data_IF_780541631861
#
_entry.id   IF_780541631861
#
_cell.length_a   1.000
_cell.length_b   1.000
_cell.length_c   1.000
_cell.angle_alpha   90.00
_cell.angle_beta   90.00
_cell.angle_gamma   90.00
#
_symmetry.space_group_name_H-M   'P 1'
#
loop_
_entity.id
_entity.type
_entity.pdbx_description
1 polymer ?
#
# COMPACT_ATOMS: atom_id res chain seq x y z
N UNK A 1 52.29 -70.27 25.60
CA UNK A 1 51.68 -68.97 25.48
C UNK A 1 52.06 -68.89 23.78
N UNK A 2 51.48 -69.05 23.05
CA UNK A 2 51.84 -68.61 21.27
C UNK A 2 51.35 -67.17 21.41
N UNK A 3 52.50 -66.20 20.28
CA UNK A 3 51.97 -64.73 20.55
C UNK A 3 50.67 -64.66 19.76
N UNK A 4 49.76 -65.52 19.10
CA UNK A 4 48.75 -65.68 18.47
C UNK A 4 47.56 -65.70 19.97
N UNK A 5 47.68 -66.55 20.62
CA UNK A 5 47.00 -66.50 21.76
C UNK A 5 46.84 -65.20 23.12
N UNK A 6 48.24 -64.70 23.08
CA UNK A 6 48.43 -63.08 23.29
C UNK A 6 47.66 -62.32 22.88
N UNK A 7 47.55 -62.23 21.52
CA UNK A 7 46.81 -61.06 20.52
C UNK A 7 45.38 -61.13 20.62
N UNK A 8 44.84 -62.70 20.94
CA UNK A 8 43.24 -62.62 20.62
C UNK A 8 42.94 -61.90 22.21
N UNK A 9 43.77 -62.05 23.47
CA UNK A 9 43.51 -61.99 24.68
C UNK A 9 43.33 -60.33 24.26
N UNK A 10 44.37 -59.34 24.19
CA UNK A 10 44.01 -58.21 23.57
C UNK A 10 43.23 -57.26 22.96
N UNK A 11 42.71 -58.53 22.13
CA UNK A 11 41.80 -57.80 21.28
C UNK A 11 39.60 -58.05 21.65
N UNK A 12 39.98 -59.23 23.26
CA UNK A 12 38.97 -59.38 23.72
C UNK A 12 39.01 -58.22 24.87
N UNK A 13 39.82 -57.72 25.56
CA UNK A 13 40.04 -56.63 26.19
C UNK A 13 39.60 -55.46 25.89
N UNK A 14 40.02 -55.14 24.63
CA UNK A 14 39.69 -53.77 23.67
C UNK A 14 38.36 -53.77 23.29
N UNK A 15 38.22 -55.20 23.27
CA UNK A 15 35.94 -54.90 23.04
C UNK A 15 35.40 -55.06 24.46
N UNK A 16 35.87 -55.95 25.35
CA UNK A 16 34.81 -55.83 26.55
C UNK A 16 35.34 -54.11 26.91
N UNK A 17 36.05 -53.37 26.87
CA UNK A 17 36.11 -52.13 27.61
C UNK A 17 35.41 -51.03 26.41
N UNK A 18 35.42 -51.51 25.20
CA UNK A 18 34.55 -50.85 24.59
C UNK A 18 33.20 -50.95 24.82
N UNK A 19 32.80 -52.13 25.00
CA UNK A 19 31.40 -52.39 25.61
C UNK A 19 31.33 -51.92 27.00
N UNK A 20 32.04 -51.90 27.84
CA UNK A 20 31.70 -51.21 29.06
C UNK A 20 31.69 -49.25 28.69
N UNK A 21 32.52 -49.02 27.72
CA UNK A 21 32.16 -47.52 27.43
C UNK A 21 31.14 -47.28 27.07
N UNK A 22 30.25 -48.24 26.07
CA UNK A 22 29.41 -47.92 25.46
C UNK A 22 27.99 -48.32 26.31
N UNK A 23 28.70 -49.00 27.79
CA UNK A 23 26.99 -49.26 27.98
C UNK A 23 26.77 -48.20 29.69
N UNK A 24 28.73 -47.29 29.42
CA UNK A 24 28.27 -46.23 30.51
C UNK A 24 27.45 -45.07 30.16
N UNK A 25 27.21 -45.12 28.80
CA UNK A 25 26.47 -43.32 27.87
C UNK A 25 25.06 -43.88 28.02
N UNK A 26 24.77 -45.03 28.73
CA UNK A 26 22.86 -45.21 28.30
C UNK A 26 22.68 -46.06 29.79
N UNK A 27 22.62 -44.96 31.18
CA UNK A 27 21.95 -44.87 31.99
C UNK A 27 21.70 -42.98 32.84
N UNK A 28 20.64 -42.81 32.41
CA UNK A 28 19.44 -42.40 33.27
C UNK A 28 18.29 -41.36 32.53
N UNK A 29 16.97 -41.63 32.63
CA UNK A 29 15.74 -41.08 32.67
C UNK A 29 15.75 -39.61 33.29
N UNK A 30 15.50 -38.77 32.98
CA UNK A 30 14.38 -37.68 33.85
C UNK A 30 13.23 -36.84 33.25
N UNK A 31 12.23 -37.01 32.91
CA UNK A 31 10.24 -36.36 32.55
C UNK A 31 11.14 -34.90 32.24
N UNK A 32 11.75 -34.24 33.51
CA UNK A 32 12.15 -32.92 33.09
C UNK A 32 12.72 -32.34 32.04
N UNK A 33 14.02 -33.39 31.16
CA UNK A 33 14.33 -32.81 30.09
C UNK A 33 13.63 -32.28 29.37
N UNK A 34 12.45 -33.72 28.73
CA UNK A 34 11.58 -33.71 27.56
C UNK A 34 10.38 -32.48 28.05
N UNK A 35 10.01 -32.21 29.20
CA UNK A 35 8.62 -31.70 29.44
C UNK A 35 9.71 -29.93 28.78
N UNK A 36 10.81 -29.64 29.45
CA UNK A 36 11.31 -28.48 29.23
C UNK A 36 11.64 -27.81 27.41
N UNK A 37 12.13 -29.36 26.99
CA UNK A 37 12.31 -29.08 25.52
C UNK A 37 10.87 -28.70 24.88
N UNK A 38 9.88 -29.71 25.32
CA UNK A 38 8.71 -29.55 24.79
C UNK A 38 7.85 -27.77 24.44
N UNK A 39 8.40 -27.14 26.42
CA UNK A 39 8.00 -26.05 26.30
C UNK A 39 9.07 -24.78 25.32
N UNK A 40 9.99 -24.88 25.37
CA UNK A 40 10.74 -24.15 24.90
C UNK A 40 10.38 -24.17 22.92
N UNK A 41 9.93 -25.37 22.51
CA UNK A 41 9.32 -25.74 21.17
C UNK A 41 8.08 -24.88 20.89
N UNK A 42 7.10 -25.07 21.94
CA UNK A 42 5.75 -24.01 21.95
C UNK A 42 5.75 -22.69 22.07
N UNK A 43 7.47 -22.20 23.03
CA UNK A 43 7.40 -20.56 22.78
C UNK A 43 7.92 -20.20 21.49
N UNK A 44 8.64 -21.00 21.00
CA UNK A 44 9.36 -20.78 19.39
C UNK A 44 8.17 -20.97 18.31
N UNK A 45 7.53 -21.94 18.64
CA UNK A 45 6.51 -21.83 17.44
C UNK A 45 4.82 -20.69 17.85
N UNK A 46 4.85 -20.35 19.06
CA UNK A 46 4.16 -19.12 19.74
C UNK A 46 5.15 -18.04 19.28
N UNK A 47 6.05 -18.06 18.91
CA UNK A 47 6.66 -16.65 18.64
C UNK A 47 7.13 -16.10 16.93
N UNK A 48 7.10 -17.57 16.51
CA UNK A 48 7.07 -17.30 14.86
C UNK A 48 5.81 -17.71 14.51
N UNK A 49 4.76 -17.94 14.96
CA UNK A 49 3.58 -17.67 14.56
C UNK A 49 2.99 -16.38 14.98
N UNK A 50 3.55 -15.67 15.76
CA UNK A 50 2.98 -14.29 16.18
C UNK A 50 3.75 -13.44 14.88
N UNK A 51 5.03 -14.00 14.95
CA UNK A 51 6.00 -12.69 13.97
C UNK A 51 5.64 -12.90 12.65
N UNK A 52 4.50 -13.91 12.19
CA UNK A 52 3.96 -14.15 10.94
C UNK A 52 2.49 -13.49 11.00
N UNK A 53 1.88 -13.53 12.05
CA UNK A 53 0.70 -12.81 12.09
C UNK A 53 0.91 -11.35 12.24
N UNK A 54 1.90 -10.28 12.31
CA UNK A 54 2.20 -9.33 12.14
C UNK A 54 2.71 -8.86 10.95
N UNK A 55 3.65 -9.57 10.43
CA UNK A 55 3.96 -9.82 8.96
C UNK A 55 3.11 -9.93 8.03
N UNK A 56 1.66 -10.34 8.14
CA UNK A 56 0.63 -10.68 7.63
C UNK A 56 -0.56 -9.43 7.99
N UNK A 57 -0.54 -8.77 8.86
CA UNK A 57 -1.29 -7.35 9.33
C UNK A 57 -0.73 -6.54 7.77
N UNK A 58 0.88 -6.62 8.20
CA UNK A 58 1.81 -5.32 6.93
C UNK A 58 1.12 -5.87 6.09
N UNK A 59 1.45 -7.18 5.92
CA UNK A 59 1.06 -7.48 3.49
C UNK A 59 -0.64 -7.23 3.63
N UNK A 60 -1.14 -7.17 4.25
CA UNK A 60 -2.51 -6.78 4.48
C UNK A 60 -2.61 -5.22 4.30
N UNK A 61 -2.18 -4.71 5.01
CA UNK A 61 -2.41 -3.45 4.76
C UNK A 61 -1.45 -2.65 3.62
N UNK A 62 -0.67 -2.89 3.04
CA UNK A 62 -0.10 -2.42 1.70
C UNK A 62 -0.84 -2.71 0.62
N UNK A 63 -1.63 -4.20 0.52
CA UNK A 63 -2.37 -4.54 0.02
C UNK A 63 -3.61 -3.37 -0.57
N UNK A 64 -4.26 -3.20 0.68
CA UNK A 64 -5.83 -2.27 0.73
C UNK A 64 -4.97 -0.60 0.45
N UNK A 65 -3.31 -0.44 0.80
CA UNK A 65 -3.17 0.62 0.28
C UNK A 65 -2.90 0.76 -1.37
N UNK A 66 -1.92 -0.41 -1.91
CA UNK A 66 -1.96 -0.24 -2.99
C UNK A 66 -3.33 -0.45 -3.61
N UNK A 67 -4.64 -1.08 -3.50
CA UNK A 67 -5.63 -1.13 -4.16
C UNK A 67 -6.33 0.54 -3.78
N UNK A 68 -6.23 0.81 -2.39
CA UNK A 68 -6.23 2.17 -2.62
C UNK A 68 -5.85 3.70 -3.50
N UNK A 69 -4.57 3.40 -4.00
CA UNK A 69 -3.91 3.93 -4.72
C UNK A 69 -4.43 3.69 -6.31
N UNK A 70 -4.24 2.55 -6.89
CA UNK A 70 -5.36 2.06 -7.69
C UNK A 70 -6.74 2.58 -7.99
N UNK A 71 -7.77 2.77 -6.94
CA UNK A 71 -8.63 3.44 -7.30
C UNK A 71 -8.57 4.75 -7.12
N UNK A 72 -7.89 5.93 -6.54
CA UNK A 72 -7.49 7.29 -6.76
C UNK A 72 -6.92 7.60 -7.85
N UNK A 73 -6.04 6.38 -8.57
CA UNK A 73 -5.45 6.95 -9.87
C UNK A 73 -6.73 6.52 -10.86
N UNK A 74 -7.57 5.55 -10.88
CA UNK A 74 -8.79 5.39 -11.63
C UNK A 74 -9.58 6.88 -11.84
N UNK A 75 -10.08 7.29 -11.00
CA UNK A 75 -10.95 8.79 -10.82
C UNK A 75 -9.94 9.97 -11.16
N UNK A 76 -8.82 9.78 -11.58
CA UNK A 76 -7.82 10.83 -12.04
C UNK A 76 -8.12 10.49 -13.45
N UNK A 77 -8.00 9.48 -13.65
CA UNK A 77 -7.74 8.76 -15.44
C UNK A 77 -8.93 9.68 -15.74
N UNK A 78 -10.16 8.90 -15.56
CA UNK A 78 -11.80 8.75 -15.65
C UNK A 78 -11.76 10.61 -15.57
N UNK A 79 -10.97 11.39 -14.76
CA UNK A 79 -11.33 12.78 -14.90
C UNK A 79 -10.61 13.70 -16.26
N UNK A 80 -9.08 12.87 -16.74
CA UNK A 80 -8.43 13.55 -17.48
C UNK A 80 -8.93 13.26 -18.90
N UNK A 81 -9.01 11.82 -19.14
CA UNK A 81 -9.47 11.59 -20.68
C UNK A 81 -10.90 12.67 -21.22
N UNK A 82 -11.29 12.72 -20.40
CA UNK A 82 -12.83 13.89 -20.49
C UNK A 82 -12.16 16.09 -20.96
N UNK A 83 -11.41 16.00 -19.97
CA UNK A 83 -10.37 17.14 -20.50
C UNK A 83 -8.99 17.38 -21.51
N UNK A 84 -9.58 16.71 -22.67
CA UNK A 84 -8.56 16.91 -23.94
C UNK A 84 -7.99 17.55 -24.24
N UNK A 85 -6.94 17.16 -24.66
CA UNK A 85 -5.81 18.33 -25.23
C UNK A 85 -6.11 19.51 -25.75
N UNK A 86 -5.57 20.63 -25.51
CA UNK A 86 -5.97 21.73 -25.91
C UNK A 86 -6.94 22.67 -25.43
N UNK A 87 -7.42 22.50 -24.18
CA UNK A 87 -7.75 24.03 -22.94
C UNK A 87 -6.59 24.52 -22.40
N UNK A 88 -7.02 26.12 -22.63
CA UNK A 88 -6.48 27.08 -22.09
C UNK A 88 -6.13 27.29 -20.55
N UNK A 89 -6.43 25.59 -19.92
CA UNK A 89 -6.88 25.36 -17.91
C UNK A 89 -6.05 24.55 -17.83
N UNK A 90 -5.76 24.89 -16.60
CA UNK A 90 -5.08 23.74 -15.61
C UNK A 90 -6.55 22.59 -15.53
N UNK A 91 -5.65 21.11 -15.30
CA UNK A 91 -6.37 20.21 -14.85
C UNK A 91 -7.45 20.37 -13.13
N UNK A 92 -6.44 21.35 -12.68
CA UNK A 92 -6.98 21.77 -11.19
C UNK A 92 -8.40 22.42 -11.62
N UNK A 93 -8.04 23.26 -12.31
CA UNK A 93 -8.94 24.53 -12.85
C UNK A 93 -10.35 23.35 -13.04
N UNK A 94 -10.43 22.38 -14.54
CA UNK A 94 -11.18 22.01 -15.33
C UNK A 94 -11.83 21.03 -14.16
N UNK A 95 -11.31 20.04 -13.10
CA UNK A 95 -11.30 19.20 -12.08
C UNK A 95 -12.06 20.34 -11.01
N UNK A 96 -11.90 21.03 -11.01
CA UNK A 96 -12.43 21.68 -9.67
C UNK A 96 -14.03 21.59 -9.28
N UNK A 97 -14.05 21.19 -7.98
CA UNK A 97 -16.06 20.44 -7.87
C UNK A 97 -16.62 21.78 -7.99
N UNK A 98 -17.67 21.72 -9.08
CA UNK A 98 -19.05 22.62 -8.81
C UNK A 98 -19.98 22.68 -7.60
N UNK A 99 -20.07 23.41 -6.80
CA UNK A 99 -20.80 23.55 -5.83
C UNK A 99 -22.44 22.39 -6.72
N UNK A 100 -23.11 22.03 -5.62
CA UNK A 100 -23.95 21.18 -5.46
C UNK A 100 -25.53 21.97 -6.06
N UNK A 101 -25.44 23.39 -5.77
CA UNK A 101 -26.79 24.17 -6.49
C UNK A 101 -25.96 25.09 -7.22
N UNK A 102 -25.19 25.00 -7.70
CA UNK A 102 -24.62 25.47 -9.12
C UNK A 102 -25.63 26.17 -10.03
N UNK A 103 -25.32 27.27 -9.88
CA UNK A 103 -26.35 28.59 -10.50
C UNK A 103 -25.45 28.79 -12.05
N UNK A 104 -25.95 28.26 -13.03
CA UNK A 104 -25.52 28.89 -14.64
C UNK A 104 -25.50 30.53 -14.35
N UNK A 105 -24.41 30.73 -15.09
CA UNK A 105 -23.84 32.65 -15.26
C UNK A 105 -24.40 32.69 -16.56
N UNK A 106 -25.94 33.54 -16.24
CA UNK A 106 -26.45 33.89 -17.59
C UNK A 106 -26.17 35.53 -18.68
N UNK A 107 -24.72 34.95 -18.75
CA UNK A 107 -23.95 36.20 -19.30
C UNK A 107 -22.86 35.70 -20.46
N UNK A 108 -23.02 36.31 -21.27
CA UNK A 108 -22.88 35.89 -22.63
C UNK A 108 -21.71 36.94 -23.54
N UNK A 109 -20.52 36.19 -23.88
CA UNK A 109 -19.92 37.22 -24.89
C UNK A 109 -19.40 36.64 -26.10
N UNK A 110 -19.89 37.50 -27.33
CA UNK A 110 -19.96 36.70 -28.57
C UNK A 110 -18.32 37.13 -29.43
N UNK A 111 -17.86 38.03 -28.82
CA UNK A 111 -16.77 38.68 -29.41
C UNK A 111 -16.79 40.09 -30.12
N UNK A 112 -18.37 40.36 -29.72
CA UNK A 112 -18.41 41.79 -30.53
C UNK A 112 -19.28 42.10 -29.76
N UNK A 113 -19.22 42.46 -28.58
CA UNK A 113 -19.88 43.01 -27.29
C UNK A 113 -18.82 43.60 -26.42
N UNK A 114 -18.79 44.87 -25.93
CA UNK A 114 -18.20 45.21 -25.06
C UNK A 114 -17.26 44.86 -23.72
N UNK A 115 -15.91 44.16 -24.61
CA UNK A 115 -15.02 43.51 -23.21
C UNK A 115 -14.88 43.98 -21.78
N UNK A 116 -15.09 45.28 -22.20
CA UNK A 116 -14.89 46.19 -20.46
C UNK A 116 -16.07 46.38 -19.82
N UNK A 117 -16.78 45.79 -20.44
CA UNK A 117 -18.73 45.04 -19.29
C UNK A 117 -18.50 44.04 -18.87
N UNK A 118 -18.03 42.99 -20.10
CA UNK A 118 -18.22 41.62 -19.51
C UNK A 118 -17.31 41.19 -18.84
N UNK A 119 -16.47 41.52 -18.28
CA UNK A 119 -15.01 41.21 -17.77
C UNK A 119 -15.82 41.85 -16.21
N UNK A 120 -15.84 42.56 -15.71
CA UNK A 120 -16.65 43.19 -14.48
C UNK A 120 -17.66 42.98 -14.25
N UNK A 121 -18.85 42.25 -14.97
CA UNK A 121 -20.36 41.66 -14.72
C UNK A 121 -19.66 40.49 -14.56
N UNK A 122 -19.39 39.66 -15.06
CA UNK A 122 -19.06 38.28 -14.77
C UNK A 122 -17.86 38.54 -13.02
N UNK A 123 -17.04 39.09 -12.77
CA UNK A 123 -16.49 38.83 -11.98
C UNK A 123 -17.68 39.17 -10.35
N UNK A 124 -18.50 40.02 -10.96
CA UNK A 124 -19.19 40.03 -9.86
C UNK A 124 -20.77 39.29 -9.92
N UNK A 125 -21.06 38.61 -10.52
CA UNK A 125 -21.78 37.20 -10.76
C UNK A 125 -21.14 36.35 -10.15
N UNK A 126 -19.54 36.17 -10.19
CA UNK A 126 -19.12 34.95 -9.80
C UNK A 126 -18.66 35.11 -7.97
N UNK A 127 -18.51 36.26 -7.68
CA UNK A 127 -18.95 36.77 -6.01
C UNK A 127 -20.13 36.82 -5.61
N UNK A 128 -21.12 37.22 -6.66
CA UNK A 128 -22.41 36.74 -5.68
C UNK A 128 -23.09 35.28 -5.57
N UNK A 129 -22.44 34.35 -6.81
CA UNK A 129 -22.56 33.01 -6.82
C UNK A 129 -21.52 32.46 -5.36
N UNK A 130 -20.62 33.37 -4.94
CA UNK A 130 -20.15 32.41 -3.55
C UNK A 130 -18.62 31.49 -5.07
N UNK A 131 -18.26 31.61 -6.08
CA UNK A 131 -17.69 30.70 -6.54
C UNK A 131 -16.05 30.73 -6.39
N UNK A 132 -15.18 30.37 -6.23
CA UNK A 132 -14.42 29.81 -5.77
C UNK A 132 -13.16 30.04 -7.23
N UNK A 133 -12.00 30.44 -7.50
CA UNK A 133 -11.28 30.94 -8.37
C UNK A 133 -11.78 30.09 -9.77
N UNK A 134 -11.31 28.82 -9.46
CA UNK A 134 -11.32 27.86 -10.11
C UNK A 134 -12.63 27.29 -11.06
N UNK A 135 -13.70 27.57 -9.91
CA UNK A 135 -15.32 27.25 -10.56
C UNK A 135 -15.58 28.63 -11.58
N UNK A 136 -14.70 29.62 -10.89
CA UNK A 136 -15.41 30.59 -11.93
C UNK A 136 -14.18 30.85 -13.52
N UNK A 137 -13.01 30.62 -13.33
CA UNK A 137 -12.25 30.24 -14.54
C UNK A 137 -13.33 28.96 -15.45
N UNK A 138 -13.80 27.64 -15.02
CA UNK A 138 -14.47 27.24 -16.02
C UNK A 138 -15.94 27.70 -16.24
N UNK A 139 -16.61 28.15 -15.22
CA UNK A 139 -17.97 28.98 -15.70
C UNK A 139 -17.67 30.23 -16.51
N UNK A 140 -16.87 31.01 -16.96
CA UNK A 140 -16.29 31.51 -17.85
C UNK A 140 -16.60 31.48 -19.29
N UNK A 141 -15.82 30.07 -19.51
CA UNK A 141 -15.82 29.33 -20.71
C UNK A 141 -17.69 29.77 -20.91
N UNK A 142 -18.13 29.26 -19.94
CA UNK A 142 -19.81 28.71 -20.76
C UNK A 142 -20.59 30.29 -21.12
N UNK A 143 -19.75 31.19 -20.97
CA UNK A 143 -19.92 32.76 -21.34
C UNK A 143 -19.76 33.22 -22.53
N UNK A 144 -18.65 32.41 -23.03
CA UNK A 144 -18.40 32.54 -24.68
C UNK A 144 -19.00 31.77 -25.59
N UNK A 145 -19.35 32.84 -26.54
CA UNK A 145 -20.17 32.04 -27.68
C UNK A 145 -19.60 32.61 -28.83
N UNK A 146 -19.73 31.89 -30.15
CA UNK A 146 -19.63 32.47 -31.48
C UNK A 146 -17.91 32.54 -31.92
N UNK A 147 -17.91 33.93 -32.48
CA UNK A 147 -15.99 34.03 -32.65
C UNK A 147 -15.42 34.16 -31.28
N UNK A 148 -16.28 34.21 -30.52
CA UNK A 148 -14.90 34.12 -28.92
C UNK A 148 -14.83 32.93 -28.41
N UNK A 149 -15.23 31.97 -29.20
CA UNK A 149 -14.91 30.23 -28.55
C UNK A 149 -13.94 29.56 -30.01
N UNK A 150 -13.69 30.04 -31.12
CA UNK A 150 -12.56 30.02 -31.98
C UNK A 150 -11.23 30.31 -31.82
#
# INVERSE_FOLDING_TARGET
MTKEEVMRMLVDAQAEERAQMQAQHVSHPTTATNTTTQAIRQEMELEVSSSRAVEGEKDQALENIAEQIRQLQAKIEGRKIGLARGHPFSHEILCADLPTNFKEVSLTYSGSSDPSRHLPCFENMSVLLGNSDAVSCRAFLATMRGGAQD
#
